data_IF_170183413123
#
_entry.id   IF_170183413123
#
_cell.length_a   1.000
_cell.length_b   1.000
_cell.length_c   1.000
_cell.angle_alpha   90.00
_cell.angle_beta   90.00
_cell.angle_gamma   90.00
#
_symmetry.space_group_name_H-M   'P 1'
#
loop_
_entity.id
_entity.type
_entity.pdbx_description
1 polymer ?
#
# COMPACT_ATOMS: atom_id res chain seq x y z
N UNK A 1 32.26 -9.84 -46.40
CA UNK A 1 32.53 -10.38 -45.52
C UNK A 1 32.13 -8.93 -44.17
N UNK A 2 30.67 -9.16 -43.96
CA UNK A 2 30.74 -8.51 -42.95
C UNK A 2 30.65 -8.57 -40.95
N UNK A 3 31.88 -7.72 -40.60
CA UNK A 3 32.53 -8.20 -39.26
C UNK A 3 31.20 -7.71 -38.80
N UNK A 4 31.10 -8.76 -37.50
CA UNK A 4 30.22 -9.41 -36.52
C UNK A 4 30.25 -7.89 -35.63
N UNK A 5 29.50 -7.03 -35.10
CA UNK A 5 29.71 -6.24 -34.70
C UNK A 5 28.95 -6.95 -33.31
N UNK A 6 30.23 -7.45 -31.70
CA UNK A 6 29.67 -7.38 -30.37
C UNK A 6 29.42 -6.89 -29.61
N UNK A 7 28.08 -6.38 -29.04
CA UNK A 7 27.91 -5.46 -28.21
C UNK A 7 29.56 -5.27 -26.97
N UNK A 8 29.93 -4.15 -26.95
CA UNK A 8 31.30 -4.39 -26.04
C UNK A 8 30.68 -4.34 -24.50
N UNK A 9 31.13 -5.35 -23.70
CA UNK A 9 30.65 -6.11 -22.41
C UNK A 9 31.82 -5.44 -21.78
N UNK A 10 31.43 -4.90 -20.73
CA UNK A 10 32.30 -4.07 -19.65
C UNK A 10 31.85 -4.26 -18.46
N UNK A 11 32.65 -5.47 -17.59
CA UNK A 11 32.56 -5.91 -16.31
C UNK A 11 31.07 -7.45 -16.49
N UNK A 12 31.30 -8.05 -17.41
CA UNK A 12 29.90 -9.57 -17.78
C UNK A 12 28.75 -8.56 -18.49
N UNK A 13 28.68 -7.27 -18.16
CA UNK A 13 27.42 -6.59 -18.61
C UNK A 13 27.59 -5.85 -19.71
N UNK A 14 26.22 -6.39 -20.76
CA UNK A 14 26.37 -5.41 -22.10
C UNK A 14 26.18 -3.75 -22.10
N UNK A 15 27.35 -2.77 -22.76
CA UNK A 15 27.06 -2.08 -22.54
C UNK A 15 26.00 -1.11 -22.97
N UNK A 16 25.02 -0.33 -22.64
CA UNK A 16 23.84 0.41 -22.97
C UNK A 16 24.17 1.51 -23.83
N UNK A 17 23.89 2.29 -24.80
CA UNK A 17 24.42 3.71 -24.98
C UNK A 17 23.92 4.10 -23.16
N UNK A 18 23.23 4.24 -22.80
CA UNK A 18 22.77 4.62 -21.24
C UNK A 18 23.57 4.63 -20.66
N UNK A 19 23.73 3.47 -20.27
CA UNK A 19 25.02 3.09 -18.95
C UNK A 19 26.57 3.90 -19.50
N UNK A 20 26.28 3.95 -20.81
CA UNK A 20 27.61 4.41 -21.38
C UNK A 20 27.91 6.04 -21.07
N UNK A 21 27.02 6.45 -21.13
CA UNK A 21 26.59 8.43 -21.13
C UNK A 21 26.94 8.11 -19.35
N UNK A 22 26.51 7.71 -18.67
CA UNK A 22 26.92 7.68 -17.36
C UNK A 22 28.32 7.47 -16.66
N UNK A 23 28.82 6.60 -17.26
CA UNK A 23 30.54 6.54 -17.12
C UNK A 23 30.92 7.55 -17.65
N UNK A 24 30.83 8.22 -18.83
CA UNK A 24 31.94 9.04 -19.38
C UNK A 24 31.26 10.62 -18.78
N UNK A 25 29.99 10.63 -17.90
CA UNK A 25 29.98 11.70 -17.06
C UNK A 25 30.12 11.96 -16.06
N UNK A 26 30.69 10.49 -15.50
CA UNK A 26 31.37 10.60 -14.10
C UNK A 26 32.61 10.83 -14.68
N UNK A 27 33.49 10.39 -15.49
CA UNK A 27 35.16 10.80 -16.06
C UNK A 27 34.79 12.32 -16.48
N UNK A 28 34.27 12.72 -17.08
CA UNK A 28 34.47 14.22 -16.81
C UNK A 28 33.95 15.52 -16.01
N UNK A 29 33.50 14.82 -15.21
CA UNK A 29 33.20 15.42 -13.45
C UNK A 29 34.46 15.46 -12.59
N UNK A 30 35.14 13.94 -12.89
CA UNK A 30 36.11 13.42 -12.31
C UNK A 30 37.32 14.57 -12.32
N UNK A 31 37.49 15.00 -14.01
CA UNK A 31 38.67 15.73 -14.46
C UNK A 31 38.23 17.46 -14.64
N UNK A 32 36.66 18.06 -14.69
CA UNK A 32 36.79 19.10 -14.70
C UNK A 32 36.70 20.14 -13.80
N UNK A 33 37.03 19.69 -12.30
CA UNK A 33 37.23 20.25 -11.33
C UNK A 33 38.50 19.70 -10.38
N UNK A 34 39.47 19.17 -10.54
CA UNK A 34 41.15 18.96 -10.03
C UNK A 34 41.89 18.90 -11.13
N UNK A 35 42.82 19.64 -10.80
CA UNK A 35 44.15 19.73 -11.37
C UNK A 35 44.32 17.93 -11.16
N UNK A 36 44.72 16.96 -11.83
CA UNK A 36 44.21 15.73 -11.18
C UNK A 36 45.85 15.50 -10.08
N UNK A 37 45.16 15.24 -9.05
CA UNK A 37 45.70 14.17 -8.07
C UNK A 37 45.44 13.06 -9.58
N UNK A 38 46.76 12.45 -9.62
CA UNK A 38 46.35 11.43 -10.49
C UNK A 38 46.08 9.81 -9.72
N UNK A 39 44.49 10.33 -9.80
CA UNK A 39 44.07 9.06 -9.38
C UNK A 39 43.97 8.14 -10.79
N UNK A 40 44.81 7.15 -10.05
CA UNK A 40 44.83 6.41 -11.21
C UNK A 40 43.37 6.04 -12.19
N UNK A 41 43.80 5.42 -13.23
CA UNK A 41 42.54 4.98 -13.77
C UNK A 41 42.24 3.71 -13.35
N UNK A 42 42.86 3.36 -12.76
CA UNK A 42 42.26 1.76 -11.49
C UNK A 42 41.41 2.32 -10.67
N UNK A 43 41.37 3.56 -9.89
CA UNK A 43 40.67 3.72 -9.07
C UNK A 43 39.47 4.56 -9.34
N UNK A 44 39.45 5.32 -10.66
CA UNK A 44 38.04 5.86 -11.02
C UNK A 44 37.46 4.67 -11.73
N UNK A 45 37.45 3.59 -12.33
CA UNK A 45 36.95 1.92 -12.78
C UNK A 45 36.68 1.64 -11.33
N UNK A 46 37.61 1.43 -10.51
CA UNK A 46 36.56 0.60 -8.92
C UNK A 46 35.83 1.48 -8.52
N UNK A 47 35.98 2.41 -8.13
CA UNK A 47 35.00 3.61 -7.70
C UNK A 47 33.59 3.30 -8.54
N UNK A 48 33.63 3.57 -10.19
CA UNK A 48 32.76 3.12 -10.80
C UNK A 48 32.09 1.57 -10.67
N UNK A 49 32.24 0.75 -10.46
CA UNK A 49 32.11 -0.64 -10.26
C UNK A 49 31.38 -0.88 -8.97
N UNK A 50 31.91 -0.30 -7.66
CA UNK A 50 31.16 -0.06 -6.61
C UNK A 50 29.92 0.69 -6.58
N UNK A 51 29.74 2.08 -7.13
CA UNK A 51 28.71 2.52 -7.53
C UNK A 51 27.76 1.31 -8.48
N UNK A 52 28.42 0.96 -9.61
CA UNK A 52 27.38 -0.35 -10.26
C UNK A 52 27.02 -1.27 -9.49
N UNK A 53 27.57 -2.11 -8.30
CA UNK A 53 27.45 -2.53 -7.58
C UNK A 53 26.39 -2.45 -6.72
N UNK A 54 26.35 -1.56 -6.17
CA UNK A 54 25.58 -0.96 -4.41
C UNK A 54 24.32 -0.44 -5.70
N UNK A 55 24.09 0.14 -6.75
CA UNK A 55 23.10 0.32 -7.74
C UNK A 55 22.14 -1.10 -8.07
N UNK A 56 22.88 -1.85 -7.97
CA UNK A 56 22.06 -3.54 -8.36
C UNK A 56 21.57 -3.73 -7.64
N UNK A 57 22.29 -4.03 -6.21
CA UNK A 57 21.92 -4.71 -5.21
C UNK A 57 20.38 -4.03 -4.64
N UNK A 58 20.83 -2.78 -4.77
CA UNK A 58 19.39 -1.56 -4.10
C UNK A 58 18.05 -1.60 -5.43
N UNK A 59 18.48 -1.90 -6.57
CA UNK A 59 16.82 -2.00 -7.56
C UNK A 59 16.81 -3.56 -7.38
N UNK A 60 17.40 -4.76 -7.29
CA UNK A 60 17.43 -5.91 -7.11
C UNK A 60 16.38 -6.19 -5.80
N UNK A 61 16.61 -5.55 -4.69
CA UNK A 61 16.25 -5.77 -3.63
C UNK A 61 14.78 -4.92 -4.06
N UNK A 62 14.42 -3.45 -4.61
CA UNK A 62 13.67 -2.74 -4.64
C UNK A 62 12.53 -3.58 -5.27
N UNK A 63 12.98 -4.46 -6.39
CA UNK A 63 12.04 -4.77 -7.30
C UNK A 63 11.39 -6.29 -6.53
N UNK A 64 12.10 -6.74 -5.98
CA UNK A 64 11.82 -7.59 -4.80
C UNK A 64 10.38 -7.55 -4.13
N UNK A 65 10.75 -6.38 -3.31
CA UNK A 65 9.56 -6.09 -2.28
C UNK A 65 8.71 -5.68 -3.58
N UNK A 66 8.93 -4.37 -4.15
CA UNK A 66 7.29 -4.22 -4.93
C UNK A 66 6.97 -5.68 -6.04
N UNK A 67 7.46 -6.02 -6.11
CA UNK A 67 7.07 -7.82 -6.91
C UNK A 67 6.02 -7.93 -5.80
N UNK A 68 6.80 -8.72 -4.45
CA UNK A 68 5.59 -8.58 -3.49
C UNK A 68 4.77 -7.88 -3.60
N UNK A 69 4.58 -6.64 -3.18
CA UNK A 69 3.77 -5.80 -2.69
C UNK A 69 2.65 -5.58 -4.10
N UNK A 70 2.90 -6.01 -5.27
CA UNK A 70 1.84 -6.46 -6.24
C UNK A 70 1.28 -7.50 -5.87
N UNK A 71 1.86 -8.67 -5.71
CA UNK A 71 0.91 -10.13 -5.24
C UNK A 71 -0.10 -9.26 -3.76
N UNK A 72 0.18 -9.16 -3.08
CA UNK A 72 -0.18 -8.52 -1.98
C UNK A 72 -0.62 -7.15 -1.74
N UNK A 73 -1.60 -6.82 -2.37
CA UNK A 73 -2.14 -5.62 -2.45
C UNK A 73 -2.62 -4.85 -1.35
N UNK A 74 -3.40 -6.08 -0.04
CA UNK A 74 -3.48 -5.45 0.93
C UNK A 74 -2.72 -5.10 2.08
N UNK A 75 -1.52 -5.41 1.96
CA UNK A 75 -0.37 -5.43 2.68
C UNK A 75 0.08 -7.09 3.34
N UNK A 76 0.78 -7.33 3.95
CA UNK A 76 0.50 -8.07 4.74
C UNK A 76 1.27 -8.15 6.55
N UNK A 77 1.23 -9.30 6.61
CA UNK A 77 1.31 -9.20 8.42
C UNK A 77 2.72 -8.74 8.68
N UNK A 78 3.31 -7.82 10.12
CA UNK A 78 4.60 -7.81 10.56
C UNK A 78 5.68 -8.99 10.49
N UNK A 79 4.82 -9.52 10.98
CA UNK A 79 5.66 -10.83 11.28
C UNK A 79 6.32 -11.23 9.95
N UNK A 80 5.40 -11.90 8.92
CA UNK A 80 5.37 -11.95 7.62
C UNK A 80 6.36 -11.13 6.59
N UNK A 81 5.80 -9.76 6.84
CA UNK A 81 6.59 -8.78 6.45
C UNK A 81 8.51 -8.99 6.57
N UNK A 82 8.60 -8.75 8.16
CA UNK A 82 10.62 -9.24 8.79
C UNK A 82 10.69 -10.35 7.60
N UNK A 83 10.14 -11.53 7.96
CA UNK A 83 10.59 -12.60 7.09
C UNK A 83 11.34 -13.01 5.85
N UNK A 84 10.01 -12.11 4.71
CA UNK A 84 10.48 -11.47 3.86
C UNK A 84 11.54 -10.58 3.39
N UNK A 85 11.61 -9.63 4.19
CA UNK A 85 12.62 -8.49 4.66
C UNK A 85 14.51 -9.26 4.69
N UNK A 86 14.23 -10.43 5.76
CA UNK A 86 15.02 -11.10 6.18
C UNK A 86 15.66 -12.38 4.66
N UNK A 87 14.64 -12.71 4.16
CA UNK A 87 15.27 -13.70 3.02
C UNK A 87 15.56 -12.78 1.97
N UNK A 88 14.94 -11.60 1.65
CA UNK A 88 14.83 -10.62 0.31
C UNK A 88 16.96 -10.27 0.46
N UNK A 89 17.25 -9.55 2.26
CA UNK A 89 18.15 -9.43 2.30
C UNK A 89 19.86 -10.20 2.16
N UNK A 90 19.05 -11.67 2.49
CA UNK A 90 19.82 -12.63 2.75
C UNK A 90 20.28 -12.77 1.20
N UNK A 91 19.62 -12.83 0.10
CA UNK A 91 19.80 -12.99 -1.15
C UNK A 91 20.37 -12.03 -1.57
N UNK A 92 20.26 -10.62 -1.33
CA UNK A 92 21.18 -9.38 -1.64
C UNK A 92 22.80 -9.61 -1.38
N UNK A 93 23.00 -10.60 -0.12
CA UNK A 93 24.05 -10.59 0.19
C UNK A 93 25.18 -11.22 -0.59
N UNK A 94 24.22 -12.26 -0.89
CA UNK A 94 24.48 -13.32 -1.57
C UNK A 94 25.26 -13.02 -3.37
N UNK A 95 23.99 -11.71 -3.61
CA UNK A 95 24.56 -11.39 -4.81
C UNK A 95 25.57 -10.53 -4.91
N UNK A 96 25.86 -9.73 -3.57
CA UNK A 96 27.07 -8.71 -3.60
C UNK A 96 28.45 -9.78 -3.59
N UNK A 97 28.35 -10.91 -2.67
CA UNK A 97 29.13 -11.59 -2.55
C UNK A 97 30.04 -12.45 -3.85
N UNK A 98 28.96 -13.08 -5.27
CA UNK A 98 29.30 -13.29 -6.28
C UNK A 98 29.80 -12.24 -6.94
N UNK A 99 29.69 -10.59 -6.70
CA UNK A 99 30.19 -9.63 -7.11
C UNK A 99 31.56 -9.30 -7.24
N UNK A 100 32.45 -9.53 -8.50
CA UNK A 100 34.12 -9.00 -8.18
C UNK A 100 33.97 -7.72 -8.71
N UNK A 101 34.05 -7.32 -7.24
CA UNK A 101 34.18 -5.63 -6.80
C UNK A 101 36.08 -5.58 -6.95
N UNK A 102 36.59 -4.50 -7.80
CA UNK A 102 38.04 -4.75 -8.18
C UNK A 102 38.69 -3.51 -6.69
N UNK A 103 39.94 -4.21 -5.67
CA UNK A 103 40.12 -3.43 -4.44
C UNK A 103 40.08 -4.81 -3.76
N UNK A 104 41.10 -4.13 -2.09
CA UNK A 104 41.42 -4.96 -1.40
C UNK A 104 40.11 -5.00 -0.47
N UNK A 105 39.91 -5.80 0.24
CA UNK A 105 38.80 -6.40 1.15
C UNK A 105 38.28 -4.97 2.17
N UNK A 106 39.21 -4.23 2.66
CA UNK A 106 38.46 -3.06 3.22
C UNK A 106 37.26 -2.41 2.67
N UNK A 107 37.86 -2.27 1.65
CA UNK A 107 36.67 -1.24 0.46
C UNK A 107 35.39 -2.32 -0.14
N UNK A 108 36.04 -3.73 0.12
CA UNK A 108 34.63 -4.54 -0.60
C UNK A 108 33.43 -4.41 0.93
N UNK A 109 33.96 -4.59 2.42
CA UNK A 109 33.59 -4.30 3.57
C UNK A 109 32.89 -3.02 3.59
N UNK A 110 33.56 -1.68 3.32
CA UNK A 110 33.12 -0.44 3.22
C UNK A 110 32.10 -0.09 3.05
N UNK A 111 32.09 -0.31 1.33
CA UNK A 111 30.90 -0.80 0.32
C UNK A 111 29.53 -1.26 0.69
N UNK A 112 29.60 -2.87 1.61
CA UNK A 112 28.62 -3.66 2.31
C UNK A 112 27.99 -2.49 3.47
N UNK A 113 28.79 -2.34 4.07
CA UNK A 113 28.41 -1.27 5.31
C UNK A 113 27.64 -0.23 4.64
N UNK A 114 28.11 0.30 3.70
CA UNK A 114 27.12 1.64 3.26
C UNK A 114 25.64 1.29 2.39
N UNK A 115 25.97 0.13 1.62
CA UNK A 115 24.70 -1.04 1.02
C UNK A 115 23.69 -1.25 2.51
N UNK A 116 23.96 -1.84 3.37
CA UNK A 116 23.45 -1.87 4.43
C UNK A 116 22.59 -1.11 5.42
N UNK A 117 23.50 0.04 5.43
CA UNK A 117 22.45 1.25 5.61
C UNK A 117 21.62 1.72 4.86
N UNK A 118 21.67 1.80 3.88
CA UNK A 118 21.18 2.04 2.87
C UNK A 118 19.24 1.13 2.40
N UNK A 119 20.09 -0.21 2.80
CA UNK A 119 19.09 -1.29 2.47
C UNK A 119 18.02 -1.26 4.04
N UNK A 120 18.80 -0.77 5.16
CA UNK A 120 17.99 -0.40 6.54
C UNK A 120 16.70 0.54 6.39
N UNK A 121 17.26 2.03 5.27
CA UNK A 121 16.28 2.94 5.00
C UNK A 121 15.46 2.62 4.29
N UNK A 122 15.70 1.87 3.68
CA UNK A 122 14.69 1.51 2.01
C UNK A 122 13.80 0.35 2.95
N UNK A 123 14.68 -0.44 3.85
CA UNK A 123 13.36 -1.31 4.78
C UNK A 123 12.16 -0.55 5.27
N UNK A 124 12.55 0.20 6.19
CA UNK A 124 11.48 1.51 6.86
C UNK A 124 10.85 1.65 6.03
N UNK A 125 11.18 2.24 4.98
CA UNK A 125 10.23 3.04 3.94
C UNK A 125 9.12 1.92 3.25
N UNK A 126 9.75 0.91 3.15
CA UNK A 126 8.94 -0.33 2.77
C UNK A 126 7.54 -0.65 4.03
N UNK A 127 8.25 -0.52 5.08
CA UNK A 127 7.21 -1.00 6.27
C UNK A 127 6.26 -0.41 6.53
N UNK A 128 6.73 1.25 6.23
CA UNK A 128 5.44 2.18 6.19
C UNK A 128 4.45 2.15 4.89
N UNK A 129 5.21 1.55 4.29
CA UNK A 129 4.25 1.71 2.93
C UNK A 129 3.13 0.13 3.00
N UNK A 130 3.45 -0.76 3.66
CA UNK A 130 3.10 -1.92 4.12
C UNK A 130 2.33 -1.69 4.96
N UNK A 131 2.40 -1.03 6.14
CA UNK A 131 1.48 -0.30 7.05
C UNK A 131 -0.35 0.72 6.34
N UNK A 132 0.62 1.23 5.92
CA UNK A 132 -0.38 1.79 4.83
C UNK A 132 -1.21 1.19 4.42
N UNK A 133 -0.38 0.19 3.41
CA UNK A 133 -1.63 -0.72 2.74
C UNK A 133 -2.65 -1.34 3.83
N UNK A 134 -2.05 -1.99 4.69
CA UNK A 134 -2.80 -2.92 5.53
C UNK A 134 -3.99 -2.10 6.41
N UNK A 135 -4.09 -0.81 6.26
CA UNK A 135 -4.97 0.57 6.48
C UNK A 135 -5.81 0.20 5.29
N UNK A 136 -5.53 0.68 4.47
CA UNK A 136 -6.22 0.90 3.44
C UNK A 136 -7.59 -0.59 3.03
N UNK A 137 -6.78 -1.89 3.67
CA UNK A 137 -7.13 -3.11 3.53
C UNK A 137 -8.94 -3.33 4.09
N UNK A 138 -9.17 -2.13 4.87
CA UNK A 138 -10.06 -2.51 6.23
C UNK A 138 -11.31 -1.50 5.22
N UNK A 139 -10.78 -0.35 4.50
CA UNK A 139 -11.65 0.80 3.51
C UNK A 139 -12.20 -0.35 2.65
N UNK A 140 -11.43 -1.55 2.60
CA UNK A 140 -12.09 -2.49 1.26
C UNK A 140 -13.56 -3.34 1.95
N UNK A 141 -13.72 -3.04 3.49
CA UNK A 141 -14.67 -3.25 4.14
C UNK A 141 -15.77 -2.00 4.20
N UNK A 142 -15.30 -0.90 3.62
CA UNK A 142 -16.56 0.60 3.77
C UNK A 142 -17.55 -0.29 3.24
N UNK A 143 -18.13 -0.39 2.08
CA UNK A 143 -19.45 -1.05 1.80
C UNK A 143 -20.31 -1.52 2.14
N UNK A 144 -19.58 -2.79 2.94
CA UNK A 144 -20.56 -3.62 4.43
C UNK A 144 -20.69 -3.42 5.47
N UNK A 145 -19.82 -1.58 6.01
CA UNK A 145 -20.20 -1.06 6.79
C UNK A 145 -21.32 -0.20 6.62
N UNK A 146 -21.19 -0.01 5.77
CA UNK A 146 -22.48 1.48 5.16
C UNK A 146 -23.81 0.41 4.95
N UNK A 147 -23.52 -0.79 4.38
CA UNK A 147 -24.83 -1.63 4.50
C UNK A 147 -25.31 -2.19 5.79
N UNK A 148 -24.49 -2.08 6.65
CA UNK A 148 -24.62 -2.66 7.94
C UNK A 148 -25.83 -1.27 8.83
N UNK A 149 -25.30 0.11 8.71
CA UNK A 149 -25.50 1.43 9.39
C UNK A 149 -26.88 1.23 8.50
N UNK A 150 -26.97 0.86 6.75
CA UNK A 150 -28.56 1.33 6.42
C UNK A 150 -29.25 0.14 6.81
N UNK A 151 -28.92 -0.90 6.82
CA UNK A 151 -29.86 -2.14 7.56
C UNK A 151 -30.27 -1.78 9.18
N UNK A 152 -29.57 -1.23 9.85
CA UNK A 152 -29.85 -0.48 11.27
C UNK A 152 -30.77 0.24 11.34
N UNK A 153 -30.36 1.49 10.37
CA UNK A 153 -31.54 2.40 10.24
C UNK A 153 -32.59 1.79 9.83
N UNK A 154 -32.93 1.42 9.02
CA UNK A 154 -34.56 0.64 8.41
C UNK A 154 -34.86 -0.08 9.74
N UNK A 155 -34.05 -0.80 10.05
CA UNK A 155 -34.71 -1.93 11.52
C UNK A 155 -35.12 -0.83 12.13
N UNK A 156 -34.97 0.12 12.87
CA UNK A 156 -35.41 0.94 13.95
C UNK A 156 -36.20 2.03 13.27
N UNK A 157 -36.05 2.40 11.97
CA UNK A 157 -37.21 2.87 11.77
C UNK A 157 -38.51 2.04 11.53
N UNK A 158 -38.48 0.82 11.34
CA UNK A 158 -39.48 -0.46 11.10
C UNK A 158 -40.26 -0.57 12.80
N UNK A 159 -39.37 -0.74 13.51
CA UNK A 159 -39.46 -0.79 15.01
C UNK A 159 -40.73 0.13 15.39
N UNK A 160 -40.80 1.22 14.64
CA UNK A 160 -41.00 2.65 14.89
C UNK A 160 -42.38 3.02 14.51
N UNK A 161 -42.35 2.55 13.03
CA UNK A 161 -43.55 2.88 12.56
C UNK A 161 -44.31 1.33 11.68
N UNK A 162 -44.25 0.42 12.08
CA UNK A 162 -45.02 -1.02 11.92
C UNK A 162 -44.79 -1.66 12.73
N UNK A 163 -44.97 -2.01 13.68
CA UNK A 163 -45.03 -2.60 15.45
C UNK A 163 -46.24 -3.02 15.46
N UNK A 164 -47.13 -1.73 15.34
CA UNK A 164 -48.37 -1.41 15.76
C UNK A 164 -49.58 -1.97 14.80
N UNK A 165 -49.18 -2.15 13.77
CA UNK A 165 -49.82 -2.82 12.57
C UNK A 165 -50.25 -3.91 11.57
N UNK A 166 -48.86 -4.16 11.86
CA UNK A 166 -49.01 -5.65 10.80
C UNK A 166 -47.93 -6.49 11.53
N UNK A 167 -48.44 -8.34 11.06
CA UNK A 167 -48.18 -9.38 12.21
C UNK A 167 -46.32 -9.13 10.88
N UNK A 168 -46.90 -9.50 9.57
CA UNK A 168 -45.87 -9.50 8.42
C UNK A 168 -44.92 -8.52 8.95
N UNK A 169 -45.11 -7.48 9.23
CA UNK A 169 -43.77 -6.69 9.59
C UNK A 169 -42.46 -6.95 10.76
N UNK A 170 -43.44 -7.21 11.53
CA UNK A 170 -42.60 -8.46 12.68
C UNK A 170 -42.30 -9.32 12.18
N UNK A 171 -42.35 -10.16 11.39
CA UNK A 171 -41.58 -11.30 10.57
C UNK A 171 -39.98 -10.78 9.73
N UNK A 172 -39.99 -9.77 8.97
CA UNK A 172 -39.93 -9.28 8.17
C UNK A 172 -38.24 -8.45 9.09
N UNK A 173 -38.77 -7.86 10.49
CA UNK A 173 -38.11 -6.90 11.13
C UNK A 173 -37.14 -8.19 11.93
N UNK A 174 -37.67 -9.49 12.44
CA UNK A 174 -36.57 -10.28 12.92
C UNK A 174 -35.69 -11.11 11.95
N UNK A 175 -35.61 -10.84 10.81
CA UNK A 175 -34.86 -11.51 9.16
C UNK A 175 -33.93 -10.09 9.58
N UNK A 176 -34.17 -8.90 9.18
CA UNK A 176 -33.30 -7.58 8.71
C UNK A 176 -32.17 -8.05 10.02
N UNK A 177 -33.01 -7.94 11.04
CA UNK A 177 -32.18 -7.94 12.70
C UNK A 177 -31.32 -9.16 12.98
N UNK A 178 -31.10 -10.65 12.34
CA UNK A 178 -30.13 -11.42 12.12
C UNK A 178 -29.78 -11.25 11.08
N UNK A 179 -29.92 -10.41 9.63
CA UNK A 179 -28.58 -10.32 8.98
C UNK A 179 -27.78 -8.91 9.52
N UNK A 180 -28.65 -7.93 10.23
CA UNK A 180 -27.77 -7.19 11.07
C UNK A 180 -26.62 -7.40 12.34
N UNK A 181 -27.02 -8.80 12.74
CA UNK A 181 -26.03 -9.68 13.64
C UNK A 181 -24.74 -10.42 13.15
N UNK A 182 -25.28 -10.50 11.70
CA UNK A 182 -24.53 -11.25 11.27
C UNK A 182 -23.11 -10.68 10.51
N UNK A 183 -23.66 -9.40 9.92
CA UNK A 183 -22.59 -8.32 9.52
C UNK A 183 -21.63 -7.96 11.14
N UNK A 184 -22.55 -7.43 11.79
CA UNK A 184 -21.90 -6.94 13.12
C UNK A 184 -21.10 -7.91 13.44
N UNK A 185 -21.36 -9.40 14.07
CA UNK A 185 -20.32 -10.33 13.94
C UNK A 185 -18.86 -10.22 12.92
N UNK A 186 -19.08 -10.63 11.69
CA UNK A 186 -18.24 -10.50 10.59
C UNK A 186 -17.54 -9.17 10.98
N UNK A 187 -17.74 -8.05 11.60
CA UNK A 187 -17.15 -6.70 11.17
C UNK A 187 -16.31 -6.71 12.71
N UNK A 188 -17.07 -7.27 13.84
CA UNK A 188 -16.52 -7.84 14.71
C UNK A 188 -15.62 -8.70 14.91
N UNK A 189 -14.99 -9.67 13.94
CA UNK A 189 -14.27 -10.70 13.85
C UNK A 189 -13.06 -9.78 13.20
N UNK A 190 -13.30 -8.97 11.95
CA UNK A 190 -12.19 -8.33 11.20
C UNK A 190 -11.75 -6.90 12.05
N UNK A 191 -12.60 -6.76 12.64
CA UNK A 191 -11.72 -5.87 13.91
C UNK A 191 -10.93 -6.16 14.94
N UNK A 192 -11.28 -7.11 15.42
CA UNK A 192 -10.76 -8.27 16.29
C UNK A 192 -9.39 -8.73 15.71
N UNK A 193 -9.37 -9.84 14.84
CA UNK A 193 -8.40 -10.09 14.20
C UNK A 193 -7.18 -8.57 13.94
N UNK A 194 -7.89 -7.96 13.19
CA UNK A 194 -6.80 -6.21 13.13
C UNK A 194 -6.29 -5.99 14.59
N UNK A 195 -6.38 -5.80 15.59
CA UNK A 195 -6.73 -5.45 16.95
C UNK A 195 -5.50 -6.31 17.64
N UNK A 196 -5.94 -7.80 17.40
CA UNK A 196 -4.67 -8.85 18.22
C UNK A 196 -3.45 -8.60 17.11
N UNK A 197 -3.40 -8.46 15.93
CA UNK A 197 -2.03 -8.19 14.97
C UNK A 197 -1.75 -7.17 15.19
N UNK A 198 -2.05 -6.00 15.34
CA UNK A 198 -1.83 -4.65 14.91
C UNK A 198 -1.43 -3.92 16.52
N UNK A 199 -2.39 -4.30 17.59
CA UNK A 199 -2.17 -3.53 18.77
C UNK A 199 -3.21 -2.35 18.61
N UNK A 200 -3.53 -1.48 19.83
CA UNK A 200 -4.81 -0.53 19.73
C UNK A 200 -4.62 0.68 19.07
N UNK A 201 -3.40 1.44 18.97
CA UNK A 201 -3.52 2.16 18.69
C UNK A 201 -3.58 2.52 16.69
N UNK A 202 -3.41 1.45 16.05
CA UNK A 202 -3.69 1.17 14.63
C UNK A 202 -4.96 0.65 14.35
N UNK A 203 -5.89 0.04 15.21
CA UNK A 203 -7.11 -0.47 15.39
C UNK A 203 -7.87 1.09 15.15
N UNK A 204 -7.69 1.98 16.30
CA UNK A 204 -8.37 3.29 16.60
C UNK A 204 -7.94 4.25 15.19
N UNK A 205 -6.98 4.20 14.77
CA UNK A 205 -6.71 5.46 13.11
C UNK A 205 -7.53 4.09 12.12
N UNK A 206 -7.82 2.84 11.80
CA UNK A 206 -7.87 2.35 11.03
C UNK A 206 -9.66 2.76 11.26
N UNK A 207 -10.06 2.34 12.33
CA UNK A 207 -11.80 2.74 12.84
C UNK A 207 -11.64 4.05 11.79
N UNK A 208 -10.88 5.15 12.38
CA UNK A 208 -11.54 6.92 12.04
C UNK A 208 -11.07 7.05 10.45
N UNK A 209 -10.15 5.98 9.72
CA UNK A 209 -10.22 6.23 8.69
C UNK A 209 -11.43 5.44 7.83
N UNK A 210 -11.74 4.42 8.64
CA UNK A 210 -13.09 3.71 7.54
C UNK A 210 -14.17 4.74 7.69
N UNK A 211 -14.16 5.23 9.09
CA UNK A 211 -15.71 6.38 9.21
C UNK A 211 -15.30 7.26 7.77
N UNK A 212 -14.10 8.31 8.19
CA UNK A 212 -14.10 8.81 7.06
C UNK A 212 -14.23 8.71 5.71
N UNK A 213 -13.96 7.69 5.02
CA UNK A 213 -14.35 7.22 4.07
C UNK A 213 -16.10 6.85 3.70
N UNK A 214 -16.26 6.38 4.84
CA UNK A 214 -18.21 6.13 4.68
C UNK A 214 -18.74 7.21 4.83
N UNK A 215 -18.28 8.73 5.26
CA UNK A 215 -18.98 10.17 4.97
C UNK A 215 -19.02 10.24 3.67
N UNK A 216 -18.05 9.99 3.28
CA UNK A 216 -17.15 10.66 1.69
C UNK A 216 -18.42 9.79 0.92
N UNK A 217 -18.81 8.05 1.08
CA UNK A 217 -19.24 7.61 0.40
C UNK A 217 -20.72 7.96 0.15
N UNK A 218 -21.63 8.37 1.45
CA UNK A 218 -22.69 8.99 1.73
C UNK A 218 -22.78 10.65 1.02
N UNK A 219 -21.85 11.01 1.21
CA UNK A 219 -22.01 12.52 0.33
C UNK A 219 -21.90 11.94 -1.07
N UNK A 220 -21.38 11.66 -1.50
CA UNK A 220 -21.07 11.40 -2.87
C UNK A 220 -22.75 10.00 -3.32
N UNK A 221 -23.05 9.37 -2.63
CA UNK A 221 -24.51 9.14 -2.99
C UNK A 221 -25.84 10.20 -3.02
N UNK A 222 -25.46 10.41 -2.22
CA UNK A 222 -26.26 11.98 -1.74
C UNK A 222 -26.39 12.99 -2.97
N UNK A 223 -24.90 13.68 -3.56
CA UNK A 223 -25.12 14.28 -4.58
C UNK A 223 -25.82 13.48 -6.25
N UNK A 224 -25.74 11.97 -5.75
CA UNK A 224 -25.97 11.41 -7.38
C UNK A 224 -27.51 11.27 -6.77
N UNK A 225 -28.60 11.11 -6.14
CA UNK A 225 -29.58 11.24 -5.69
C UNK A 225 -30.15 12.25 -6.50
N UNK A 226 -29.21 13.94 -5.74
CA UNK A 226 -30.16 14.82 -6.23
C UNK A 226 -29.79 14.95 -7.44
N UNK A 227 -29.06 14.59 -8.15
CA UNK A 227 -28.95 14.57 -9.87
C UNK A 227 -29.63 14.16 -10.43
N UNK A 228 -30.55 13.36 -10.38
CA UNK A 228 -31.08 12.38 -10.57
C UNK A 228 -32.56 13.33 -11.35
N UNK A 229 -32.64 13.56 -12.75
CA UNK A 229 -33.46 14.59 -13.33
C UNK A 229 -35.20 14.27 -13.09
N UNK A 230 -35.46 15.04 -12.70
CA UNK A 230 -37.33 15.54 -12.61
C UNK A 230 -38.40 13.92 -12.36
N UNK A 231 -38.11 12.78 -12.87
CA UNK A 231 -38.63 11.67 -12.80
C UNK A 231 -38.99 10.52 -11.75
N UNK A 232 -38.13 11.04 -11.17
CA UNK A 232 -37.90 9.85 -9.81
C UNK A 232 -38.02 10.54 -8.50
N UNK A 233 -38.03 11.97 -8.58
CA UNK A 233 -37.94 12.91 -7.82
C UNK A 233 -39.44 12.82 -6.68
N UNK A 234 -40.84 12.18 -6.94
CA UNK A 234 -41.68 11.78 -6.68
C UNK A 234 -41.68 10.73 -5.23
N UNK A 235 -41.01 9.88 -5.98
CA UNK A 235 -40.91 8.53 -4.89
C UNK A 235 -40.43 8.65 -3.26
N UNK A 236 -39.09 9.44 -3.76
CA UNK A 236 -38.13 9.81 -2.44
C UNK A 236 -38.79 11.14 -1.17
N UNK A 237 -39.83 11.89 -2.20
CA UNK A 237 -40.83 12.98 -1.01
C UNK A 237 -41.03 12.31 -0.36
N UNK A 238 -41.85 11.02 -0.65
CA UNK A 238 -43.05 10.32 0.62
C UNK A 238 -42.50 9.77 1.51
N UNK A 239 -41.32 9.72 1.91
CA UNK A 239 -40.08 9.19 2.56
C UNK A 239 -40.26 9.91 4.22
N UNK A 240 -39.83 11.49 3.09
CA UNK A 240 -39.52 12.96 4.08
C UNK A 240 -40.54 13.12 4.69
N UNK A 241 -41.79 12.85 4.43
CA UNK A 241 -43.11 13.51 4.80
C UNK A 241 -43.94 13.04 5.50
N UNK A 242 -43.51 11.89 6.13
CA UNK A 242 -44.15 10.71 7.01
C UNK A 242 -43.88 11.15 8.63
N UNK A 243 -42.99 11.58 8.78
CA UNK A 243 -42.20 12.05 10.29
C UNK A 243 -42.96 13.22 10.91
N UNK A 244 -43.70 13.93 10.30
CA UNK A 244 -44.26 14.85 10.96
C UNK A 244 -45.54 14.58 11.25
N UNK A 245 -46.12 13.83 11.91
CA UNK A 245 -47.32 13.24 12.59
C UNK A 245 -47.29 13.69 14.15
N UNK A 246 -48.13 14.75 14.73
CA UNK A 246 -49.02 14.57 15.93
C UNK A 246 -48.10 15.17 17.56
N UNK A 247 -47.65 16.52 17.67
CA UNK A 247 -47.51 17.15 19.12
C UNK A 247 -48.22 18.23 18.84
N UNK A 248 -49.89 18.28 19.05
CA UNK A 248 -50.06 19.55 19.49
C UNK A 248 -51.76 19.26 19.78
N UNK A 249 -52.40 18.73 20.92
CA UNK A 249 -53.66 18.66 21.12
C UNK A 249 -53.44 18.54 23.02
N UNK A 250 -53.63 19.64 23.78
CA UNK A 250 -54.01 19.88 24.70
C UNK A 250 -53.75 21.62 24.90
#
# INVERSE_FOLDING_TARGET
VFAKLEPKRIFGNEMTPITFCMIVRQFVKGFETAAPDATSFVEAMKNSTVLMVREKVMRSYEHAMKQHFKRHPRGVDAAEFETLHRCTYGRMREEFEMLHILGPETIRSETWENIDANLAELHCRFAVENARRSDRALVGCAPLAILGVFLFSMDRLSDVTCDWWSATCNELSNLLFYAQIAIAVYLGVVVYTTYNTRGKLSTIGATAELWKEMVQLIVLYSEVVHNVPGTLRSVCCVFSSGVAVKSSAR
#
